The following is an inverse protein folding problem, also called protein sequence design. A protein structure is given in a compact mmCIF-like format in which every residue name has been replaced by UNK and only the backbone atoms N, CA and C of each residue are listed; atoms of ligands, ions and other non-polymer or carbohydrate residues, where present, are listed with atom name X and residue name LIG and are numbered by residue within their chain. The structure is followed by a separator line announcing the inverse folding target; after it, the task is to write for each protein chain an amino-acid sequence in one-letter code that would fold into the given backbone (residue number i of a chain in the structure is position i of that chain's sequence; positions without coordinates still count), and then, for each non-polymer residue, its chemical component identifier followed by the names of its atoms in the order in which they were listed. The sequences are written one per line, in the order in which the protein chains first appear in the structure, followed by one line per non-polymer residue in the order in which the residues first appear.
data_IF_737570725181
#
_entry.id   IF_737570725181
#
_cell.length_a   1.000
_cell.length_b   1.000
_cell.length_c   1.000
_cell.angle_alpha   90.00
_cell.angle_beta   90.00
_cell.angle_gamma   90.00
#
_symmetry.space_group_name_H-M   'P 1'
#
loop_
_entity.id
_entity.type
_entity.pdbx_description
1 polymer ?
#
# COMPACT_ATOMS: atom_id res chain seq x y z
N UNK A 1 20.11 64.67 -53.21
CA UNK A 1 18.79 64.45 -52.42
C UNK A 1 18.69 62.61 -51.94
N UNK A 2 18.72 62.39 -50.68
CA UNK A 2 17.81 61.14 -50.51
C UNK A 2 17.97 59.58 -51.16
N UNK A 3 19.07 58.61 -50.01
CA UNK A 3 18.93 57.87 -49.96
C UNK A 3 17.46 56.84 -49.78
N UNK A 4 17.90 55.57 -50.50
CA UNK A 4 16.63 54.77 -49.64
C UNK A 4 17.32 53.34 -49.48
N UNK A 5 17.81 52.81 -48.56
CA UNK A 5 18.74 51.49 -48.00
C UNK A 5 17.06 50.79 -47.19
N UNK A 6 16.95 49.59 -47.54
CA UNK A 6 16.19 48.52 -46.12
C UNK A 6 16.18 47.25 -46.50
N UNK A 7 16.85 46.38 -46.57
CA UNK A 7 17.30 45.52 -45.57
C UNK A 7 16.11 44.48 -45.82
N UNK A 8 17.06 43.01 -46.01
CA UNK A 8 16.83 41.67 -45.56
C UNK A 8 16.77 41.29 -44.65
N UNK A 9 15.79 40.91 -43.89
CA UNK A 9 15.07 40.30 -42.63
C UNK A 9 15.69 38.89 -42.71
N UNK A 10 16.65 38.21 -42.23
CA UNK A 10 16.74 36.73 -42.33
C UNK A 10 16.51 36.58 -40.62
N UNK A 11 15.45 36.00 -40.37
CA UNK A 11 15.08 35.28 -39.55
C UNK A 11 15.70 34.03 -38.78
N UNK A 12 16.57 34.14 -37.80
CA UNK A 12 17.17 33.49 -37.20
C UNK A 12 16.31 32.70 -36.07
N UNK A 13 16.13 31.29 -36.39
CA UNK A 13 15.01 30.51 -35.67
C UNK A 13 16.49 30.23 -34.65
N UNK A 14 16.29 30.35 -33.76
CA UNK A 14 17.18 30.02 -32.32
C UNK A 14 16.30 29.01 -31.98
N UNK A 15 17.01 27.68 -32.46
CA UNK A 15 16.50 26.18 -32.10
C UNK A 15 17.29 26.53 -30.40
N UNK A 16 16.45 26.49 -29.47
CA UNK A 16 16.21 26.50 -27.83
C UNK A 16 16.72 25.00 -28.19
N UNK A 17 18.36 24.77 -28.01
CA UNK A 17 18.84 23.16 -27.66
C UNK A 17 18.72 23.34 -26.20
N UNK A 18 17.46 23.15 -25.70
CA UNK A 18 17.43 23.06 -24.21
C UNK A 18 18.34 21.45 -23.93
N UNK A 19 19.87 22.27 -23.21
CA UNK A 19 20.33 20.88 -22.76
C UNK A 19 19.51 20.46 -21.49
N UNK A 20 18.80 19.33 -21.64
CA UNK A 20 18.31 18.07 -20.93
C UNK A 20 19.19 17.90 -19.97
N UNK A 21 19.03 18.40 -18.72
CA UNK A 21 19.90 17.74 -17.30
C UNK A 21 19.88 16.61 -17.47
N UNK A 22 20.98 15.93 -17.76
CA UNK A 22 21.42 14.58 -17.39
C UNK A 22 20.51 14.42 -16.10
N UNK A 23 19.32 13.29 -16.58
CA UNK A 23 18.99 13.42 -15.11
C UNK A 23 19.92 12.43 -14.01
N UNK A 24 20.04 12.35 -13.26
CA UNK A 24 20.89 11.95 -11.85
C UNK A 24 19.98 11.08 -11.31
N UNK A 25 19.73 9.64 -11.48
CA UNK A 25 19.34 8.35 -11.29
C UNK A 25 18.96 8.59 -9.91
N UNK A 26 20.00 8.40 -8.90
CA UNK A 26 20.36 8.09 -7.61
C UNK A 26 20.14 9.35 -6.53
N UNK A 27 19.80 10.67 -7.22
CA UNK A 27 19.04 12.18 -6.80
C UNK A 27 17.93 11.76 -7.15
N UNK A 28 16.92 11.56 -7.54
CA UNK A 28 15.66 11.45 -8.27
C UNK A 28 15.06 10.56 -7.38
N UNK A 29 15.85 9.06 -7.34
CA UNK A 29 15.76 7.87 -6.30
C UNK A 29 15.37 8.77 -4.84
N UNK A 30 16.58 9.59 -4.18
CA UNK A 30 16.82 9.45 -2.78
C UNK A 30 15.68 10.79 -2.75
N UNK A 31 15.08 11.69 -3.68
CA UNK A 31 14.31 12.85 -3.72
C UNK A 31 12.48 11.98 -3.71
N UNK A 32 12.26 10.98 -4.37
CA UNK A 32 11.35 9.91 -4.34
C UNK A 32 11.01 9.84 -3.00
N UNK A 33 11.56 9.02 -2.36
CA UNK A 33 12.02 8.24 -1.10
C UNK A 33 11.32 9.37 -0.36
N UNK A 34 11.84 10.82 -0.17
CA UNK A 34 11.44 11.39 1.14
C UNK A 34 9.94 12.37 0.72
N UNK A 35 9.48 11.42 -0.38
CA UNK A 35 7.87 12.30 -0.21
C UNK A 35 7.23 11.23 -0.30
N UNK A 36 7.53 9.60 0.78
CA UNK A 36 6.54 9.43 1.37
C UNK A 36 6.36 9.41 2.77
N UNK A 37 5.03 8.94 3.09
CA UNK A 37 4.89 9.25 4.69
C UNK A 37 5.74 7.84 5.40
N UNK A 38 6.82 7.85 5.65
CA UNK A 38 7.90 6.54 6.68
C UNK A 38 7.86 6.63 8.12
N UNK A 39 6.77 6.63 8.37
CA UNK A 39 6.49 6.90 9.99
C UNK A 39 7.95 6.07 11.16
N UNK A 40 8.36 4.65 9.80
CA UNK A 40 9.63 3.84 11.03
C UNK A 40 10.76 4.50 10.83
N UNK A 41 10.61 5.41 9.59
CA UNK A 41 12.50 6.25 9.43
C UNK A 41 12.18 7.74 10.03
N UNK A 42 11.01 8.09 10.75
CA UNK A 42 10.87 8.80 11.54
C UNK A 42 10.84 9.03 13.27
N UNK A 43 11.37 7.77 13.64
CA UNK A 43 11.31 7.30 14.83
C UNK A 43 9.75 6.47 15.45
N UNK A 44 8.91 6.41 14.61
CA UNK A 44 7.84 5.04 15.20
C UNK A 44 8.68 3.96 15.46
N UNK A 45 8.72 3.10 16.41
CA UNK A 45 9.15 1.82 16.94
C UNK A 45 7.73 0.98 16.94
N UNK A 46 6.89 0.81 17.46
CA UNK A 46 5.55 0.11 17.06
C UNK A 46 4.13 0.83 17.56
N UNK A 47 3.33 0.35 17.35
CA UNK A 47 2.15 0.91 17.76
C UNK A 47 1.15 -0.43 17.69
N UNK A 48 0.25 -0.61 18.87
CA UNK A 48 -1.04 -1.47 19.51
C UNK A 48 -2.32 -0.91 19.13
N UNK A 49 -3.08 -1.88 18.31
CA UNK A 49 -4.49 -0.75 18.72
C UNK A 49 -5.55 -2.18 18.51
N UNK A 50 -6.59 -1.97 19.12
CA UNK A 50 -7.55 -2.89 19.36
C UNK A 50 -8.43 -2.72 17.63
N UNK A 51 -9.07 -4.02 17.30
CA UNK A 51 -9.18 -4.67 16.33
C UNK A 51 -11.14 -4.53 16.02
N UNK A 52 -11.77 -3.79 15.63
CA UNK A 52 -12.90 -3.01 15.75
C UNK A 52 -13.55 -4.06 14.64
N UNK A 53 -14.05 -5.45 14.54
CA UNK A 53 -14.59 -5.96 13.58
C UNK A 53 -16.30 -6.14 13.29
N UNK A 54 -16.89 -6.11 12.33
CA UNK A 54 -18.89 -6.45 12.81
C UNK A 54 -19.13 -7.12 12.05
N UNK A 55 -18.50 -8.54 12.71
CA UNK A 55 -19.20 -9.90 11.79
C UNK A 55 -20.70 -10.03 11.29
N UNK A 56 -21.28 -9.34 12.39
CA UNK A 56 -22.89 -9.27 11.94
C UNK A 56 -23.03 -8.80 10.37
N UNK A 57 -21.85 -7.79 10.01
CA UNK A 57 -22.14 -6.80 9.06
C UNK A 57 -21.33 -7.96 7.82
N UNK A 58 -20.39 -8.27 8.54
CA UNK A 58 -19.49 -9.22 7.01
C UNK A 58 -20.27 -10.18 6.71
N UNK A 59 -21.30 -11.02 7.53
CA UNK A 59 -21.77 -12.11 7.18
C UNK A 59 -23.28 -11.76 6.06
N UNK A 60 -23.24 -10.58 6.24
CA UNK A 60 -24.88 -9.83 5.03
C UNK A 60 -23.99 -9.69 3.83
N UNK A 61 -22.71 -9.34 3.76
CA UNK A 61 -22.18 -8.92 2.84
C UNK A 61 -21.61 -10.52 2.39
N UNK A 62 -21.11 -11.07 2.66
CA UNK A 62 -20.47 -12.09 1.90
C UNK A 62 -21.51 -13.66 2.25
N UNK A 63 -21.79 -13.99 1.05
CA UNK A 63 -22.66 -15.36 0.94
C UNK A 63 -21.93 -16.51 1.55
N UNK A 64 -21.87 -16.89 2.83
CA UNK A 64 -21.33 -17.97 3.34
C UNK A 64 -22.07 -19.31 2.29
N UNK A 65 -20.61 -20.30 1.76
CA UNK A 65 -21.22 -21.19 0.90
C UNK A 65 -20.69 -22.23 1.86
N UNK A 66 -21.57 -22.97 2.40
CA UNK A 66 -21.63 -25.14 2.60
C UNK A 66 -21.16 -25.03 4.28
N UNK A 67 -21.86 -24.30 4.72
CA UNK A 67 -22.00 -24.35 6.69
C UNK A 67 -23.03 -24.50 7.25
N UNK A 68 -23.16 -25.01 8.73
CA UNK A 68 -23.74 -25.19 8.99
C UNK A 68 -24.04 -24.78 10.42
N UNK A 69 -24.98 -23.82 11.04
CA UNK A 69 -25.25 -22.55 12.04
C UNK A 69 -25.72 -21.53 10.96
N UNK A 70 -26.55 -20.61 11.77
CA UNK A 70 -26.78 -19.40 11.49
C UNK A 70 -25.69 -17.81 11.89
N UNK A 71 -25.97 -17.28 10.63
CA UNK A 71 -24.49 -16.65 10.73
C UNK A 71 -24.33 -15.56 12.02
N UNK A 72 -26.23 -15.45 12.31
CA UNK A 72 -26.43 -14.96 13.68
C UNK A 72 -25.79 -15.20 14.72
N UNK A 73 -25.91 -16.75 15.01
CA UNK A 73 -25.22 -17.50 16.14
C UNK A 73 -23.70 -17.49 16.39
N UNK A 74 -23.13 -17.80 14.88
CA UNK A 74 -21.55 -17.48 15.04
C UNK A 74 -20.90 -16.08 15.10
N UNK A 75 -21.31 -15.55 14.77
CA UNK A 75 -21.50 -13.55 15.23
C UNK A 75 -21.67 -13.24 17.02
N UNK A 76 -22.63 -13.84 17.33
CA UNK A 76 -22.93 -13.46 18.74
C UNK A 76 -21.53 -14.03 19.46
N UNK A 77 -21.25 -15.51 19.58
CA UNK A 77 -19.85 -16.05 19.86
C UNK A 77 -18.93 -15.31 19.73
N UNK A 78 -18.76 -14.99 18.20
CA UNK A 78 -17.36 -14.14 18.11
C UNK A 78 -17.11 -12.71 18.18
N UNK A 79 -18.50 -11.89 18.31
CA UNK A 79 -18.35 -10.71 18.39
C UNK A 79 -17.78 -10.14 19.67
N UNK A 80 -17.92 -10.91 20.74
CA UNK A 80 -17.11 -10.14 22.03
C UNK A 80 -15.62 -10.42 22.21
N UNK A 81 -15.13 -11.08 21.37
CA UNK A 81 -13.65 -11.44 21.52
C UNK A 81 -12.53 -9.92 21.32
N UNK A 82 -11.89 -10.17 21.89
CA UNK A 82 -11.36 -8.36 22.02
C UNK A 82 -9.61 -8.74 21.54
N UNK A 83 -9.98 -8.55 19.61
CA UNK A 83 -8.81 -9.00 19.44
C UNK A 83 -7.83 -7.67 18.92
N UNK A 84 -6.54 -7.76 19.35
CA UNK A 84 -5.60 -6.52 19.05
C UNK A 84 -4.31 -6.92 17.91
N UNK A 85 -3.78 -5.99 17.52
CA UNK A 85 -2.89 -5.74 16.67
C UNK A 85 -1.60 -5.17 17.19
N UNK A 86 -0.35 -5.47 17.24
CA UNK A 86 0.50 -5.16 17.25
C UNK A 86 1.36 -4.91 16.26
N UNK A 87 1.79 -3.65 15.52
CA UNK A 87 2.90 -3.65 14.49
C UNK A 87 3.81 -2.73 14.65
N UNK A 88 4.75 -3.77 14.37
CA UNK A 88 6.25 -3.27 14.50
C UNK A 88 6.97 -2.63 12.74
N UNK A 89 8.20 -2.65 12.79
CA UNK A 89 9.22 -2.74 11.70
C UNK A 89 8.62 -3.35 10.96
N UNK A 90 8.92 -4.45 11.12
CA UNK A 90 9.17 -6.05 10.67
C UNK A 90 8.10 -6.67 10.05
N UNK A 91 6.80 -6.41 10.70
CA UNK A 91 5.72 -7.61 10.98
C UNK A 91 4.66 -6.35 11.78
N UNK A 92 3.28 -6.70 11.67
CA UNK A 92 1.92 -6.98 11.97
C UNK A 92 1.70 -8.29 13.07
N UNK A 93 1.59 -8.28 13.98
CA UNK A 93 1.41 -9.63 14.89
C UNK A 93 0.03 -9.35 15.54
N UNK A 94 -0.90 -10.65 15.33
CA UNK A 94 -2.40 -9.86 15.91
C UNK A 94 -2.48 -11.02 16.92
N UNK A 95 -3.08 -10.57 18.31
CA UNK A 95 -3.50 -11.66 19.28
C UNK A 95 -5.12 -11.39 19.42
N UNK A 96 -5.38 -12.59 19.22
CA UNK A 96 -7.12 -12.72 19.72
C UNK A 96 -6.86 -12.84 20.80
N UNK A 97 -8.13 -12.32 21.83
CA UNK A 97 -8.46 -12.23 23.37
C UNK A 97 -9.02 -13.71 23.72
N UNK A 98 -9.04 -14.71 22.73
CA UNK A 98 -9.50 -15.88 23.33
C UNK A 98 -8.26 -17.22 23.18
N UNK A 99 -8.39 -18.21 23.93
CA UNK A 99 -7.27 -18.85 24.80
C UNK A 99 -7.43 -19.67 23.17
N UNK A 100 -6.47 -20.46 23.11
CA UNK A 100 -6.50 -21.92 22.44
C UNK A 100 -7.34 -22.97 21.99
N UNK A 101 -7.35 -23.10 23.34
CA UNK A 101 -8.35 -24.34 23.85
C UNK A 101 -10.10 -23.83 23.92
N UNK A 102 -10.12 -22.40 23.73
CA UNK A 102 -11.76 -21.68 23.39
C UNK A 102 -12.14 -21.79 21.86
N UNK A 103 -11.05 -21.65 21.36
CA UNK A 103 -10.71 -21.41 19.97
C UNK A 103 -11.49 -22.91 18.94
N UNK A 104 -11.06 -23.91 19.75
CA UNK A 104 -10.92 -25.24 19.49
C UNK A 104 -12.45 -25.90 19.75
N UNK A 105 -13.55 -25.02 20.92
CA UNK A 105 -14.58 -25.08 20.96
C UNK A 105 -15.59 -24.66 20.73
N UNK A 106 -15.12 -23.36 19.63
CA UNK A 106 -16.38 -22.87 18.66
C UNK A 106 -16.22 -23.72 17.71
N UNK A 107 -17.61 -24.26 17.54
CA UNK A 107 -18.06 -24.45 16.16
C UNK A 107 -18.22 -23.46 15.01
N UNK A 108 -17.06 -24.25 14.20
CA UNK A 108 -16.55 -22.37 13.02
C UNK A 108 -16.40 -21.59 13.39
N UNK A 109 -16.69 -21.11 14.64
CA UNK A 109 -16.04 -19.82 14.83
C UNK A 109 -14.36 -19.42 15.34
N UNK A 110 -13.63 -20.19 15.45
CA UNK A 110 -12.36 -20.58 15.07
C UNK A 110 -11.39 -20.43 14.16
N UNK A 111 -12.37 -20.41 12.79
CA UNK A 111 -11.74 -20.19 11.48
C UNK A 111 -12.25 -19.56 11.62
N UNK A 112 -13.50 -18.52 11.58
CA UNK A 112 -13.86 -17.35 11.08
C UNK A 112 -13.11 -16.41 12.28
N UNK A 113 -12.57 -16.41 12.93
CA UNK A 113 -11.35 -15.75 14.01
C UNK A 113 -10.37 -15.91 13.11
N UNK A 114 -10.04 -16.84 13.14
CA UNK A 114 -8.22 -17.30 12.08
C UNK A 114 -8.11 -16.55 11.25
N UNK A 115 -9.44 -16.48 10.09
CA UNK A 115 -9.62 -15.45 9.03
C UNK A 115 -9.45 -14.09 9.42
N UNK A 116 -9.97 -13.83 10.15
CA UNK A 116 -9.91 -11.87 10.97
C UNK A 116 -8.20 -11.74 11.28
N UNK A 117 -8.16 -12.64 11.94
CA UNK A 117 -6.11 -12.74 12.15
C UNK A 117 -5.66 -12.55 10.78
N UNK A 118 -5.69 -13.51 10.10
CA UNK A 118 -5.00 -13.31 9.12
C UNK A 118 -5.01 -12.25 7.68
N UNK A 119 -6.32 -12.00 7.38
CA UNK A 119 -6.90 -11.02 7.05
C UNK A 119 -6.28 -9.45 7.76
N UNK A 120 -6.51 -9.42 9.00
CA UNK A 120 -5.77 -7.89 9.50
C UNK A 120 -3.98 -8.12 9.07
N UNK A 121 -3.43 -9.19 9.68
CA UNK A 121 -1.87 -9.42 9.45
C UNK A 121 -1.67 -9.40 8.09
N UNK A 122 -2.10 -10.17 6.89
CA UNK A 122 -2.35 -9.59 5.87
C UNK A 122 -1.93 -8.24 5.16
N UNK A 123 -3.22 -7.36 5.78
CA UNK A 123 -3.24 -5.96 5.25
C UNK A 123 -2.17 -5.34 5.71
N UNK A 124 -2.34 -5.60 6.78
CA UNK A 124 -1.06 -4.34 7.68
C UNK A 124 0.34 -5.04 7.22
N UNK A 125 0.98 -6.02 7.01
CA UNK A 125 1.86 -6.19 6.35
C UNK A 125 2.08 -5.84 5.17
N UNK A 126 1.54 -5.78 4.27
CA UNK A 126 1.28 -4.89 2.36
C UNK A 126 1.54 -3.18 3.05
N UNK A 127 1.10 -2.83 4.41
CA UNK A 127 1.20 -1.58 4.24
C UNK A 127 2.50 -1.34 4.88
N UNK A 128 2.88 -2.06 6.05
CA UNK A 128 4.24 -2.19 6.02
C UNK A 128 5.54 -1.72 4.83
N UNK A 129 5.19 -1.68 4.01
CA UNK A 129 6.28 -1.39 2.42
C UNK A 129 6.16 -0.55 2.22
N UNK A 130 4.76 0.79 2.35
CA UNK A 130 5.23 2.03 2.68
C UNK A 130 5.81 2.62 3.86
N UNK A 131 5.38 2.08 4.95
CA UNK A 131 5.56 2.87 6.33
C UNK A 131 7.12 3.02 6.22
N UNK A 132 7.78 1.80 5.74
CA UNK A 132 9.29 1.26 6.00
C UNK A 132 10.21 2.14 4.90
N UNK A 133 9.43 2.44 3.28
CA UNK A 133 10.00 2.97 2.39
C UNK A 133 11.00 1.94 1.03
N UNK A 134 10.13 0.64 1.84
CA UNK A 134 10.42 -0.82 1.25
C UNK A 134 9.34 -1.01 0.05
N UNK A 135 8.73 0.45 -0.52
CA UNK A 135 8.52 -0.21 -2.17
C UNK A 135 9.31 0.41 -2.70
N UNK A 136 10.08 0.92 -2.63
CA UNK A 136 11.15 1.27 -3.09
C UNK A 136 12.44 0.75 -3.15
N UNK A 137 13.46 0.49 -4.42
CA UNK A 137 14.61 0.06 -4.34
C UNK A 137 15.06 0.45 -3.12
N UNK A 138 16.57 -0.25 -2.55
CA UNK A 138 17.35 0.30 -1.77
C UNK A 138 18.51 1.30 -2.17
N UNK A 139 19.06 2.20 -1.40
CA UNK A 139 19.58 3.66 -1.53
C UNK A 139 20.52 3.17 -2.24
N UNK A 140 21.54 2.24 -2.83
CA UNK A 140 22.63 2.10 -3.70
C UNK A 140 22.15 1.00 -4.52
N UNK A 141 20.65 0.72 -4.66
CA UNK A 141 20.29 -0.19 -6.21
C UNK A 141 20.85 0.82 -7.38
N UNK A 142 21.91 0.35 -8.04
CA UNK A 142 21.47 1.07 -9.45
C UNK A 142 20.04 0.86 -9.94
N UNK A 143 19.92 1.57 -10.49
CA UNK A 143 18.55 2.43 -10.82
C UNK A 143 18.91 3.03 -12.38
N UNK A 144 17.70 2.72 -13.53
CA UNK A 144 17.60 3.74 -14.55
C UNK A 144 16.55 4.50 -14.68
N UNK A 145 16.42 6.06 -14.65
CA UNK A 145 15.08 6.46 -14.64
C UNK A 145 15.18 7.32 -16.06
N UNK A 146 13.74 7.31 -16.55
CA UNK A 146 13.13 7.95 -17.65
C UNK A 146 12.18 8.29 -17.41
N UNK A 147 11.93 9.74 -18.22
CA UNK A 147 10.54 10.31 -18.38
C UNK A 147 9.88 9.49 -19.38
N UNK A 148 8.84 9.37 -18.75
CA UNK A 148 7.28 9.13 -19.58
C UNK A 148 6.26 10.08 -19.85
N UNK A 149 4.80 9.91 -20.79
CA UNK A 149 4.00 10.87 -20.81
C UNK A 149 3.22 10.80 -19.31
N UNK A 150 3.26 9.46 -18.91
CA UNK A 150 2.19 9.89 -17.30
C UNK A 150 3.29 9.98 -16.11
N UNK A 151 4.78 10.04 -16.09
CA UNK A 151 5.05 10.55 -15.22
C UNK A 151 7.06 10.26 -15.52
N UNK A 152 7.33 9.19 -14.45
CA UNK A 152 8.90 8.37 -14.70
C UNK A 152 8.79 7.21 -14.70
N UNK A 153 9.49 6.80 -15.29
CA UNK A 153 9.37 5.18 -15.20
C UNK A 153 10.68 4.97 -14.47
N UNK A 154 10.78 3.67 -13.89
CA UNK A 154 12.27 3.53 -13.07
C UNK A 154 12.53 1.94 -13.28
N UNK A 155 13.94 1.62 -13.92
CA UNK A 155 13.98 0.21 -14.24
C UNK A 155 15.45 -0.09 -12.91
N UNK A 156 15.41 -1.46 -12.54
CA UNK A 156 16.81 -2.01 -11.57
C UNK A 156 16.71 -3.55 -11.60
N UNK A 157 17.42 -4.18 -11.53
CA UNK A 157 17.83 -5.73 -11.18
C UNK A 157 17.84 -6.00 -9.76
N UNK A 158 17.04 -6.59 -9.63
CA UNK A 158 17.11 -7.71 -8.63
C UNK A 158 17.51 -9.66 -8.77
N UNK A 159 18.36 -9.79 -8.54
CA UNK A 159 19.14 -10.76 -8.75
C UNK A 159 19.46 -10.91 -10.49
N UNK A 160 18.22 -11.82 -10.52
CA UNK A 160 18.01 -12.61 -12.07
C UNK A 160 17.34 -12.03 -12.80
N UNK A 161 16.46 -11.05 -11.99
CA UNK A 161 15.32 -10.35 -12.80
C UNK A 161 15.46 -9.12 -12.88
N UNK A 162 14.60 -8.04 -14.50
CA UNK A 162 14.62 -6.84 -13.89
C UNK A 162 13.36 -5.93 -13.41
N UNK A 163 13.10 -5.52 -12.83
CA UNK A 163 12.20 -5.05 -12.00
C UNK A 163 11.53 -3.67 -12.93
N UNK A 164 10.51 -3.03 -13.38
CA UNK A 164 10.19 -2.00 -13.80
C UNK A 164 9.08 -1.39 -12.89
N UNK A 165 9.32 -0.12 -12.61
CA UNK A 165 8.53 0.50 -11.64
C UNK A 165 7.84 1.83 -12.02
N UNK A 166 6.72 2.29 -12.54
CA UNK A 166 5.54 3.30 -12.75
C UNK A 166 5.32 4.24 -11.69
N UNK A 167 6.09 5.57 -12.05
CA UNK A 167 5.91 6.76 -10.78
C UNK A 167 4.38 7.40 -11.73
N UNK A 168 4.19 8.41 -10.63
CA UNK A 168 3.45 9.91 -11.40
C UNK A 168 4.30 10.67 -11.57
N UNK A 169 3.61 11.85 -12.29
CA UNK A 169 4.47 13.39 -11.76
C UNK A 169 5.00 13.66 -10.44
N UNK A 170 4.26 13.62 -9.77
CA UNK A 170 4.20 14.03 -8.43
C UNK A 170 5.45 12.86 -7.78
N UNK A 171 5.95 11.72 -8.41
CA UNK A 171 6.59 10.46 -8.05
C UNK A 171 6.08 9.82 -7.02
N UNK A 172 4.37 10.15 -7.01
CA UNK A 172 3.93 9.08 -6.18
C UNK A 172 3.64 7.67 -7.27
N UNK A 173 3.97 6.34 -6.76
CA UNK A 173 4.20 4.99 -6.96
C UNK A 173 3.15 4.39 -7.88
N UNK A 174 2.92 3.92 -8.84
CA UNK A 174 1.35 3.82 -9.98
C UNK A 174 1.72 2.08 -9.66
N UNK A 175 2.78 1.64 -10.04
CA UNK A 175 2.88 -0.02 -10.36
C UNK A 175 3.96 -0.30 -10.23
N UNK A 176 4.65 -1.33 -9.92
CA UNK A 176 6.00 -2.26 -10.12
C UNK A 176 5.28 -3.84 -10.58
N UNK A 177 6.56 -4.00 -11.57
CA UNK A 177 5.61 -5.63 -11.67
C UNK A 177 7.79 -6.26 -12.68
N UNK A 178 7.93 -7.25 -12.32
CA UNK A 178 9.17 -7.90 -12.91
C UNK A 178 8.40 -8.36 -14.44
N UNK A 179 9.49 -7.30 -15.27
CA UNK A 179 9.18 -7.21 -16.36
C UNK A 179 9.42 -8.60 -17.40
N UNK A 180 8.28 -9.01 -18.43
CA UNK A 180 7.24 -9.76 -18.99
C UNK A 180 6.28 -10.56 -17.90
N UNK A 181 6.18 -10.38 -16.34
CA UNK A 181 5.52 -10.93 -15.32
C UNK A 181 4.42 -10.27 -15.38
N UNK A 182 2.99 -10.35 -15.60
CA UNK A 182 1.95 -9.95 -15.73
C UNK A 182 1.60 -10.25 -14.16
N UNK A 183 2.02 -11.28 -13.63
CA UNK A 183 1.48 -12.27 -12.20
C UNK A 183 2.21 -11.43 -10.93
N UNK A 184 3.33 -11.02 -11.41
CA UNK A 184 3.97 -10.26 -10.17
C UNK A 184 3.70 -8.49 -9.91
N UNK A 185 2.72 -7.90 -11.08
CA UNK A 185 2.38 -7.10 -10.95
C UNK A 185 1.31 -6.39 -9.85
N UNK A 186 1.78 -4.93 -9.32
CA UNK A 186 1.10 -4.93 -8.16
C UNK A 186 0.79 -3.33 -8.59
N UNK A 187 -0.13 -2.80 -7.90
CA UNK A 187 -0.69 -1.08 -8.38
C UNK A 187 -0.76 -1.11 -6.94
N UNK A 188 -0.25 0.48 -6.71
CA UNK A 188 -0.87 1.40 -5.49
C UNK A 188 -1.25 2.91 -5.71
N UNK A 189 -2.05 3.41 -4.70
CA UNK A 189 -2.54 5.01 -5.02
C UNK A 189 -1.90 5.69 -3.81
N UNK A 190 -1.50 6.85 -3.80
CA UNK A 190 -0.94 7.12 -2.75
C UNK A 190 -1.94 8.95 -2.60
N UNK A 191 -1.87 9.36 -1.46
CA UNK A 191 -2.51 10.61 -1.27
C UNK A 191 -1.62 11.57 -0.59
N UNK A 192 -1.73 12.88 -0.84
CA UNK A 192 -0.68 13.83 0.08
C UNK A 192 -1.47 14.07 1.34
N UNK A 193 -0.73 13.59 2.34
CA UNK A 193 -0.78 13.89 3.91
C UNK A 193 0.04 14.64 4.14
N UNK A 194 0.12 15.04 6.09
CA UNK A 194 0.75 16.27 6.49
C UNK A 194 2.39 15.65 6.73
N UNK A 195 2.91 14.75 6.67
CA UNK A 195 3.99 14.02 6.63
C UNK A 195 4.65 13.79 5.34
N UNK A 196 3.94 13.53 3.81
CA UNK A 196 4.41 12.74 3.01
C UNK A 196 3.26 12.00 2.31
N UNK A 197 2.98 11.25 0.95
CA UNK A 197 2.38 10.71 0.71
C UNK A 197 1.87 9.32 1.72
N UNK A 198 0.86 9.02 2.00
CA UNK A 198 0.17 7.99 2.64
C UNK A 198 -0.24 7.03 1.36
N UNK A 199 -0.11 5.73 1.65
CA UNK A 199 -0.65 4.78 1.23
C UNK A 199 -2.01 4.34 1.17
N UNK A 200 -2.95 4.51 -0.27
CA UNK A 200 -4.58 4.41 0.51
C UNK A 200 -4.82 3.60 -0.37
N UNK A 201 -4.65 2.87 -1.37
CA UNK A 201 -4.60 1.61 -2.10
C UNK A 201 -3.97 1.00 -2.40
N UNK A 202 -3.43 -0.73 -2.09
CA UNK A 202 -2.56 -1.48 -2.58
C UNK A 202 -3.19 -2.99 -3.03
N UNK A 203 -3.05 -3.15 -4.68
CA UNK A 203 -3.26 -4.10 -5.08
C UNK A 203 -2.60 -5.36 -6.10
N UNK A 204 -3.12 -6.69 -5.73
CA UNK A 204 -2.14 -7.46 -6.08
C UNK A 204 -2.69 -8.75 -6.63
N UNK A 205 -2.19 -9.56 -7.32
CA UNK A 205 -2.81 -10.46 -8.03
C UNK A 205 -3.28 -11.73 -6.70
N UNK A 206 -3.85 -12.32 -7.58
CA UNK A 206 -4.79 -13.27 -6.52
C UNK A 206 -4.11 -14.96 -7.53
N UNK A 207 -3.70 -15.74 -6.74
CA UNK A 207 -3.23 -17.13 -7.54
C UNK A 207 -2.44 -17.03 -8.64
N UNK A 208 -1.69 -15.36 -8.65
CA UNK A 208 -0.48 -15.51 -10.10
C UNK A 208 -1.58 -14.69 -10.48
N UNK A 209 -2.86 -14.08 -10.69
CA UNK A 209 -3.36 -13.98 -11.64
C UNK A 209 -3.88 -11.94 -11.23
N UNK A 210 -3.51 -11.14 -12.16
CA UNK A 210 -3.80 -10.20 -11.99
C UNK A 210 -4.65 -8.81 -12.77
N UNK A 211 -5.77 -10.00 -13.40
CA UNK A 211 -6.73 -9.58 -13.98
C UNK A 211 -7.59 -9.10 -13.18
N UNK A 212 -8.53 -7.58 -13.79
CA UNK A 212 -10.14 -7.72 -13.34
C UNK A 212 -10.78 -9.06 -12.64
N UNK A 213 -11.42 -9.05 -11.85
CA UNK A 213 -11.70 -9.89 -10.84
C UNK A 213 -11.01 -11.13 -10.57
N UNK A 214 -9.61 -11.01 -10.26
CA UNK A 214 -8.51 -11.93 -9.68
C UNK A 214 -7.54 -11.17 -9.07
N UNK A 215 -8.06 -9.87 -8.66
CA UNK A 215 -7.13 -8.99 -7.73
C UNK A 215 -7.69 -8.97 -6.03
N UNK A 216 -6.41 -8.86 -5.07
CA UNK A 216 -6.66 -8.75 -3.87
C UNK A 216 -6.27 -7.07 -3.78
N UNK A 217 -7.09 -6.73 -3.17
CA UNK A 217 -7.45 -4.61 -3.02
C UNK A 217 -7.31 -4.54 -1.37
N UNK A 218 -6.45 -3.74 -1.28
CA UNK A 218 -6.30 -3.33 0.14
C UNK A 218 -6.61 -1.68 0.17
N UNK A 219 -7.14 -1.49 0.83
CA UNK A 219 -7.38 0.41 1.20
C UNK A 219 -7.41 0.46 2.45
N UNK A 220 -6.85 1.94 2.86
CA UNK A 220 -6.39 2.25 4.16
C UNK A 220 -6.91 4.08 4.16
N UNK A 221 -7.97 3.74 5.16
CA UNK A 221 -8.06 5.70 5.90
C UNK A 221 -7.13 5.52 6.98
N UNK A 222 -7.32 7.00 7.35
CA UNK A 222 -5.58 6.91 8.46
C UNK A 222 -6.09 7.50 9.45
N UNK A 223 -5.65 7.33 10.32
CA UNK A 223 -5.74 8.21 11.89
C UNK A 223 -4.89 9.49 12.41
N UNK A 224 -4.29 10.07 13.18
CA UNK A 224 -3.57 10.32 13.69
C UNK A 224 -3.33 10.05 14.98
N UNK A 225 -1.92 9.06 15.44
CA UNK A 225 -2.43 8.52 16.96
C UNK A 225 -0.79 9.22 16.94
N UNK A 226 -0.25 10.17 18.51
CA UNK A 226 1.13 10.87 18.68
C UNK A 226 1.95 11.20 17.64
N UNK A 227 1.22 11.83 16.85
CA UNK A 227 1.90 12.72 15.62
C UNK A 227 2.32 11.81 14.34
N UNK A 228 1.65 10.59 14.67
CA UNK A 228 2.27 9.47 12.84
C UNK A 228 0.82 9.39 12.77
N UNK A 229 0.86 9.63 11.27
CA UNK A 229 -0.63 9.36 10.34
C UNK A 229 -0.15 7.29 10.51
N UNK A 230 -1.35 6.66 10.80
CA UNK A 230 -1.89 5.28 11.47
C UNK A 230 -2.77 4.81 10.39
N UNK A 231 -3.05 3.60 10.00
CA UNK A 231 -4.20 3.18 9.16
C UNK A 231 -5.26 2.93 10.58
N UNK A 232 -6.71 3.77 10.03
CA UNK A 232 -7.36 3.71 10.93
C UNK A 232 -8.84 2.80 10.57
N UNK A 233 -8.90 2.62 9.14
CA UNK A 233 -10.20 1.48 8.70
C UNK A 233 -9.35 0.98 7.75
N UNK A 234 -9.58 -0.26 7.23
CA UNK A 234 -8.88 -1.24 6.39
C UNK A 234 -9.67 -1.50 5.43
N UNK A 235 -10.25 -1.87 4.56
CA UNK A 235 -11.11 -3.03 3.74
C UNK A 235 -9.75 -3.75 2.79
N UNK A 236 -10.49 -5.15 3.12
CA UNK A 236 -9.53 -6.05 2.09
C UNK A 236 -10.71 -6.68 1.03
N UNK A 237 -10.33 -6.02 -0.17
CA UNK A 237 -11.65 -6.90 -1.35
C UNK A 237 -11.06 -7.81 -1.92
N UNK A 238 -11.42 -9.14 -2.23
CA UNK A 238 -11.17 -10.44 -3.06
C UNK A 238 -12.40 -10.45 -4.21
N UNK A 239 -11.28 -9.95 -5.18
CA UNK A 239 -12.36 -9.74 -6.06
C UNK A 239 -13.20 -11.35 -6.49
N UNK A 240 -12.28 -12.45 -6.97
CA UNK A 240 -12.54 -13.65 -7.07
C UNK A 240 -13.49 -14.14 -6.18
N UNK A 241 -13.69 -14.17 -4.98
CA UNK A 241 -14.58 -14.83 -4.34
C UNK A 241 -15.82 -13.62 -3.87
N UNK A 242 -15.95 -12.86 -4.37
CA UNK A 242 -16.72 -11.63 -4.02
C UNK A 242 -17.00 -11.09 -2.29
N UNK A 243 -15.58 -11.33 -1.84
CA UNK A 243 -15.62 -11.39 -0.26
C UNK A 243 -14.92 -9.74 -0.02
N UNK A 244 -15.60 -9.28 1.32
CA UNK A 244 -14.88 -7.92 1.70
C UNK A 244 -14.74 -8.08 3.32
N UNK A 245 -13.67 -7.77 3.61
CA UNK A 245 -13.41 -7.34 4.65
C UNK A 245 -13.61 -6.25 5.18
N UNK A 246 -13.95 -5.82 6.20
CA UNK A 246 -14.24 -3.89 6.75
C UNK A 246 -13.22 -3.91 7.99
N UNK A 247 -12.46 -3.95 8.75
CA UNK A 247 -12.18 -3.58 9.80
C UNK A 247 -11.65 -1.91 10.18
N UNK A 248 -11.54 -1.52 11.55
CA UNK A 248 -11.06 -0.36 12.37
C UNK A 248 -10.32 -0.94 13.08
N UNK A 249 -9.41 0.14 13.37
CA UNK A 249 -7.95 0.26 14.56
C UNK A 249 -8.49 1.26 15.26
N UNK A 250 -8.89 0.98 16.44
CA UNK A 250 -9.29 2.01 17.64
C UNK A 250 -8.56 1.39 18.58
N UNK A 251 -8.42 2.51 19.59
CA UNK A 251 -7.79 2.44 20.99
C UNK A 251 -6.52 2.98 20.88
N UNK A 252 -5.65 2.86 19.58
CA UNK A 252 -4.56 3.20 19.82
C UNK A 252 -3.14 3.45 20.45
N UNK A 253 -2.03 2.97 20.71
CA UNK A 253 -0.96 3.11 21.60
C UNK A 253 0.15 3.31 20.27
N UNK A 254 0.96 4.40 20.44
CA UNK A 254 2.39 4.34 19.91
C UNK A 254 3.70 4.07 20.79
N UNK A 255 4.69 3.19 20.47
CA UNK A 255 5.57 3.75 20.95
C UNK A 255 7.15 4.00 20.24
N UNK A 256 7.49 5.43 20.65
CA UNK A 256 8.22 5.93 19.38
C UNK A 256 9.68 6.29 20.57
N UNK A 257 11.07 5.73 19.33
CA UNK A 257 12.26 6.25 19.85
C UNK A 257 12.15 7.89 20.22
N UNK A 258 13.01 8.11 21.58
CA UNK A 258 13.44 9.80 21.55
C UNK A 258 14.05 10.55 21.31
#
# INVERSE_FOLDING_TARGET
MRFFYLTLTFSLCTVFCQAQSAINDATVLKQTRAKYDAPFERNLQSFSCAVEFNWKQHFTEAVRVGDEGTDEEIAKLIQPINTRVTVARQNAVVSSGMMEDEEHKLPHGGMAEGLLEHAVQFSLNNWLGASNNALLPPENTPVHVEPSASGYKLEFRVKTFDVEMMFAHDMSLQSEAAKGSAADRRETEFRPGPQGFLMTSYRLGEDGDFRPGNRIILTYAYQNVGGFQLPEQVSITRESHHEVWHYKLTGCTVEAAK
#
